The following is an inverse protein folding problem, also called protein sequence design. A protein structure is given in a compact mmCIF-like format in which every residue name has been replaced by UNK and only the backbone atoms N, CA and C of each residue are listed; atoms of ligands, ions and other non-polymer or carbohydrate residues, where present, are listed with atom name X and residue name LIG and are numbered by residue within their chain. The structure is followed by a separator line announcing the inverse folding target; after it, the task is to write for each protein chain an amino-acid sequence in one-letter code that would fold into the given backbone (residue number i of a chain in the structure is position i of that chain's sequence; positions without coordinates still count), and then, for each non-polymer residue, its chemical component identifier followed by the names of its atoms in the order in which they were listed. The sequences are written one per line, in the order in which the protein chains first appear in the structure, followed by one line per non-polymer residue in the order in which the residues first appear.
data_IF_013536178182
#
_entry.id   IF_013536178182
#
_cell.length_a   1.000
_cell.length_b   1.000
_cell.length_c   1.000
_cell.angle_alpha   90.00
_cell.angle_beta   90.00
_cell.angle_gamma   90.00
#
_symmetry.space_group_name_H-M   'P 1'
#
loop_
_entity.id
_entity.type
_entity.pdbx_description
1 polymer ?
#
# COMPACT_ATOMS: atom_id res chain seq x y z
N UNK A 1 19.96 6.59 -2.00
CA UNK A 1 20.10 8.12 -1.52
C UNK A 1 18.24 8.09 -1.74
N UNK A 2 17.75 9.12 -0.50
CA UNK A 2 16.55 9.01 -0.55
C UNK A 2 16.13 9.85 -1.34
N UNK A 3 14.73 9.73 -2.47
CA UNK A 3 14.44 10.29 -2.93
C UNK A 3 13.95 11.90 -2.55
N UNK A 4 14.62 12.98 -3.19
CA UNK A 4 13.98 14.74 -2.99
C UNK A 4 12.25 14.85 -3.56
N UNK A 5 11.85 13.61 -4.60
CA UNK A 5 10.80 14.31 -4.67
C UNK A 5 9.66 13.08 -4.46
N UNK A 6 8.56 13.92 -4.52
CA UNK A 6 6.82 13.31 -3.96
C UNK A 6 7.19 11.80 -4.79
N UNK A 7 6.79 10.86 -3.98
CA UNK A 7 6.34 9.39 -4.78
C UNK A 7 4.49 9.40 -4.65
N UNK A 8 4.25 8.75 -5.58
CA UNK A 8 2.90 8.64 -6.10
C UNK A 8 2.42 7.49 -6.18
N UNK A 9 1.56 6.57 -6.26
CA UNK A 9 1.56 5.59 -6.99
C UNK A 9 -0.34 5.71 -8.16
N UNK A 10 0.72 5.38 -9.11
CA UNK A 10 0.19 5.86 -10.79
C UNK A 10 -0.05 5.01 -11.33
N UNK A 11 -1.29 5.26 -12.09
CA UNK A 11 -1.56 4.35 -13.04
C UNK A 11 -1.47 4.52 -14.39
N UNK A 12 -0.34 4.26 -15.31
CA UNK A 12 -0.97 4.81 -16.87
C UNK A 12 -1.70 3.45 -17.55
N UNK A 13 -2.70 4.09 -17.93
CA UNK A 13 -3.54 2.98 -18.57
C UNK A 13 -3.26 2.97 -20.02
N UNK A 14 -3.13 1.62 -20.48
CA UNK A 14 -3.07 1.64 -21.70
C UNK A 14 -3.57 0.39 -22.53
N UNK A 15 -3.94 0.38 -23.95
CA UNK A 15 -4.54 -0.43 -24.34
C UNK A 15 -3.90 -1.29 -25.49
N UNK A 16 -3.26 -2.47 -25.32
CA UNK A 16 -2.30 -3.58 -25.86
C UNK A 16 -3.25 -4.51 -26.40
N UNK A 17 -4.43 -4.81 -26.50
CA UNK A 17 -5.22 -5.94 -27.00
C UNK A 17 -5.72 -6.78 -26.15
N UNK A 18 -5.32 -6.63 -24.77
CA UNK A 18 -5.66 -7.43 -23.90
C UNK A 18 -7.30 -7.41 -23.24
N UNK A 19 -7.88 -8.77 -23.69
CA UNK A 19 -9.22 -8.98 -23.07
C UNK A 19 -9.25 -10.46 -21.86
N UNK A 20 -9.97 -10.10 -20.63
CA UNK A 20 -10.03 -10.84 -19.65
C UNK A 20 -9.07 -12.00 -19.98
N UNK A 21 -8.10 -11.42 -19.94
CA UNK A 21 -6.94 -13.42 -19.54
C UNK A 21 -6.34 -13.33 -20.83
N UNK A 22 -7.05 -12.74 -22.35
CA UNK A 22 -6.55 -13.33 -23.69
C UNK A 22 -5.87 -12.36 -24.29
N UNK A 23 -4.95 -12.71 -24.76
CA UNK A 23 -3.66 -11.77 -25.67
C UNK A 23 -3.52 -12.78 -26.91
N UNK A 24 -3.72 -13.15 -28.07
CA UNK A 24 -2.54 -13.72 -28.78
C UNK A 24 -0.98 -13.77 -28.68
N UNK A 25 -0.22 -14.61 -28.57
CA UNK A 25 0.80 -14.93 -28.37
C UNK A 25 1.68 -13.48 -29.39
N UNK A 26 1.12 -13.83 -30.54
CA UNK A 26 2.04 -12.27 -31.41
C UNK A 26 1.80 -11.32 -30.87
N UNK A 27 -0.02 -10.76 -30.59
CA UNK A 27 0.43 -9.54 -29.81
C UNK A 27 0.96 -9.43 -28.59
N UNK A 28 0.98 -10.45 -27.42
CA UNK A 28 2.09 -10.17 -26.58
C UNK A 28 3.13 -10.10 -26.71
N UNK A 29 3.82 -11.02 -27.80
CA UNK A 29 5.28 -10.54 -27.98
C UNK A 29 5.91 -9.49 -28.70
N UNK A 30 4.52 -8.69 -29.13
CA UNK A 30 5.20 -7.57 -30.26
C UNK A 30 5.32 -6.60 -29.33
N UNK A 31 3.91 -6.64 -27.71
CA UNK A 31 3.65 -5.53 -26.95
C UNK A 31 5.21 -5.47 -26.14
N UNK A 32 5.31 -6.65 -25.50
CA UNK A 32 6.81 -7.22 -24.48
C UNK A 32 8.33 -6.59 -25.23
N UNK A 33 8.33 -7.19 -26.43
CA UNK A 33 9.24 -6.50 -27.34
C UNK A 33 9.74 -5.11 -27.22
N UNK A 34 8.87 -4.63 -27.85
CA UNK A 34 8.45 -3.08 -28.26
C UNK A 34 8.48 -2.05 -26.74
N UNK A 35 7.66 -2.40 -26.09
CA UNK A 35 7.73 -1.65 -24.75
C UNK A 35 9.01 -1.78 -23.58
N UNK A 36 9.61 -2.74 -23.83
CA UNK A 36 10.84 -3.03 -23.06
C UNK A 36 11.69 -2.36 -23.63
N UNK A 37 11.69 -2.28 -25.15
CA UNK A 37 12.98 -1.39 -25.75
C UNK A 37 12.87 0.11 -25.53
N UNK A 38 11.53 0.27 -25.23
CA UNK A 38 11.53 1.40 -25.10
C UNK A 38 11.93 2.46 -23.25
N UNK A 39 11.50 1.25 -22.64
CA UNK A 39 11.64 1.74 -21.19
C UNK A 39 12.83 1.51 -21.09
N UNK A 40 14.08 0.99 -21.39
CA UNK A 40 15.51 0.42 -21.99
C UNK A 40 16.31 1.45 -22.59
N UNK A 41 15.73 2.34 -23.45
CA UNK A 41 16.37 3.01 -24.38
C UNK A 41 16.65 4.30 -23.21
N UNK A 42 15.57 4.38 -21.94
CA UNK A 42 16.07 5.71 -20.95
C UNK A 42 16.08 5.27 -20.13
N UNK A 43 16.63 4.28 -19.88
CA UNK A 43 17.61 3.81 -18.45
C UNK A 43 16.97 2.85 -17.37
N UNK A 44 15.75 2.71 -17.90
CA UNK A 44 15.21 2.03 -16.68
C UNK A 44 15.47 0.61 -16.81
N UNK A 45 15.74 -0.19 -15.73
CA UNK A 45 15.84 -1.84 -15.62
C UNK A 45 15.07 -2.55 -15.31
N UNK A 46 14.56 -3.35 -16.56
CA UNK A 46 13.82 -4.53 -16.31
C UNK A 46 13.90 -5.83 -15.56
N UNK A 47 13.00 -5.68 -14.80
CA UNK A 47 12.97 -6.88 -13.32
C UNK A 47 11.94 -8.08 -14.22
N UNK A 48 12.21 -9.13 -14.32
CA UNK A 48 11.61 -10.43 -14.69
C UNK A 48 10.65 -11.07 -13.40
N UNK A 49 9.69 -11.13 -13.28
CA UNK A 49 8.88 -11.76 -12.37
C UNK A 49 7.82 -13.06 -12.00
N UNK A 50 8.89 -14.08 -13.18
CA UNK A 50 7.86 -15.31 -13.29
C UNK A 50 7.13 -15.76 -12.53
N UNK A 51 6.08 -16.23 -12.49
CA UNK A 51 4.74 -16.26 -13.44
C UNK A 51 4.23 -14.75 -14.30
N UNK A 52 4.16 -14.00 -13.94
CA UNK A 52 3.42 -12.58 -13.88
C UNK A 52 4.67 -11.98 -14.60
N UNK A 53 3.78 -10.55 -15.00
CA UNK A 53 4.66 -9.35 -15.97
C UNK A 53 5.40 -8.79 -15.37
N UNK A 54 6.48 -8.51 -16.15
CA UNK A 54 7.99 -7.46 -15.66
C UNK A 54 7.74 -6.37 -14.88
N UNK A 55 8.43 -6.53 -14.30
CA UNK A 55 8.03 -4.78 -13.66
C UNK A 55 9.67 -3.50 -14.35
N UNK A 56 9.25 -2.57 -14.61
CA UNK A 56 10.30 -1.42 -14.69
C UNK A 56 10.93 -0.50 -13.73
N UNK A 57 11.61 -0.46 -13.51
CA UNK A 57 12.19 0.16 -12.14
C UNK A 57 13.34 1.54 -12.67
N UNK A 58 13.23 2.84 -12.04
CA UNK A 58 14.29 3.70 -12.80
C UNK A 58 14.40 4.64 -11.03
N UNK A 59 15.27 4.04 -10.12
CA UNK A 59 15.36 4.98 -8.71
C UNK A 59 14.06 3.71 -8.15
N UNK A 60 13.59 4.77 -7.59
CA UNK A 60 12.11 4.05 -6.62
C UNK A 60 10.80 4.27 -7.64
N UNK A 61 11.00 5.19 -8.58
CA UNK A 61 9.99 4.26 -9.79
C UNK A 61 9.91 3.16 -9.90
N UNK A 62 9.19 2.17 -9.57
CA UNK A 62 8.95 0.69 -10.26
C UNK A 62 7.12 0.46 -10.43
N UNK A 63 7.36 0.40 -11.67
CA UNK A 63 6.03 -0.10 -12.46
C UNK A 63 5.94 -1.55 -13.17
N UNK A 64 4.72 -2.23 -12.34
CA UNK A 64 4.47 -3.40 -12.83
C UNK A 64 4.09 -2.89 -14.21
N UNK A 65 4.28 -4.11 -15.52
CA UNK A 65 3.97 -3.46 -16.50
C UNK A 65 2.38 -4.80 -17.18
N UNK A 66 1.82 -4.50 -17.29
CA UNK A 66 0.58 -5.49 -17.36
C UNK A 66 -0.12 -4.61 -18.92
N UNK A 67 -1.02 -6.24 -19.52
CA UNK A 67 -0.76 -5.29 -20.85
C UNK A 67 -2.11 -4.23 -21.06
N UNK A 68 -2.79 -4.02 -19.87
CA UNK A 68 -4.31 -2.99 -20.12
C UNK A 68 -3.17 -2.02 -19.29
N UNK A 69 -1.98 -1.67 -18.66
CA UNK A 69 -2.10 -0.72 -17.44
C UNK A 69 -0.51 -0.75 -16.89
N UNK A 70 0.12 0.55 -16.60
CA UNK A 70 1.41 0.24 -16.27
C UNK A 70 1.20 0.70 -14.85
N UNK A 71 1.84 0.04 -13.84
CA UNK A 71 1.15 0.84 -12.01
C UNK A 71 1.98 0.20 -11.29
N UNK A 72 2.06 1.59 -10.01
CA UNK A 72 2.68 1.12 -8.91
C UNK A 72 3.52 2.45 -8.47
N UNK A 73 4.51 2.87 -7.72
CA UNK A 73 5.14 3.81 -7.24
C UNK A 73 6.06 4.75 -8.58
N UNK A 74 5.92 5.71 -8.50
CA UNK A 74 6.44 6.80 -9.27
C UNK A 74 7.23 8.21 -8.49
N UNK A 75 8.01 8.77 -8.75
CA UNK A 75 8.69 9.43 -8.96
C UNK A 75 7.98 10.97 -9.53
N UNK A 76 7.71 12.01 -8.49
CA UNK A 76 6.47 13.33 -9.46
C UNK A 76 7.12 13.01 -10.96
N UNK A 77 8.72 13.90 -11.38
CA UNK A 77 9.67 14.08 -12.16
C UNK A 77 8.91 12.82 -13.52
N UNK A 78 9.26 11.33 -12.80
CA UNK A 78 9.14 10.62 -13.87
C UNK A 78 7.94 9.87 -14.41
N UNK A 79 6.62 10.98 -13.79
CA UNK A 79 5.22 10.58 -14.49
C UNK A 79 5.07 11.28 -15.80
N UNK A 80 5.59 12.93 -16.20
CA UNK A 80 6.02 13.09 -17.34
C UNK A 80 6.77 12.30 -18.66
N UNK A 81 7.88 12.08 -18.03
CA UNK A 81 8.64 11.18 -18.54
C UNK A 81 8.12 9.69 -19.24
N UNK A 82 7.59 8.75 -18.15
CA UNK A 82 6.35 7.95 -18.48
C UNK A 82 5.85 7.76 -19.54
N UNK A 83 4.50 8.97 -19.62
CA UNK A 83 3.98 9.07 -20.30
C UNK A 83 4.51 9.59 -21.75
N UNK A 84 5.61 10.46 -22.10
CA UNK A 84 6.46 10.79 -23.23
C UNK A 84 6.65 8.99 -23.68
N UNK A 85 7.08 8.35 -23.25
CA UNK A 85 7.80 6.90 -23.57
C UNK A 85 6.37 6.03 -23.78
N UNK A 86 5.32 5.84 -23.27
CA UNK A 86 4.11 4.94 -23.73
C UNK A 86 3.69 5.97 -25.17
N UNK A 87 3.54 7.29 -24.89
CA UNK A 87 3.15 7.83 -26.19
C UNK A 87 3.95 7.24 -27.50
N UNK A 88 4.85 7.05 -27.67
CA UNK A 88 5.94 6.01 -28.67
C UNK A 88 5.45 5.27 -28.96
N UNK A 89 5.00 4.55 -28.00
CA UNK A 89 4.18 2.99 -28.48
C UNK A 89 3.19 2.97 -29.89
N UNK A 90 3.73 1.34 -30.28
CA UNK A 90 3.06 1.62 -31.79
C UNK A 90 2.29 0.19 -31.87
N UNK A 91 2.70 -0.57 -31.11
CA UNK A 91 1.88 -2.20 -30.36
C UNK A 91 0.91 -1.96 -29.56
N UNK A 92 0.60 -0.67 -28.96
CA UNK A 92 -0.25 -0.55 -27.66
C UNK A 92 -0.62 0.99 -27.63
N UNK A 93 -2.03 1.55 -27.19
CA UNK A 93 -2.43 2.90 -27.01
C UNK A 93 -2.25 3.46 -25.69
N UNK A 94 -1.22 4.49 -25.26
CA UNK A 94 -1.35 5.41 -24.22
C UNK A 94 -2.90 5.96 -24.20
N UNK A 95 -3.87 6.23 -23.12
CA UNK A 95 -5.02 6.28 -23.02
C UNK A 95 -4.99 7.75 -21.56
N UNK A 96 -4.56 6.85 -20.54
CA UNK A 96 -5.08 8.25 -19.63
C UNK A 96 -3.58 8.09 -18.45
N UNK A 97 -3.41 8.81 -17.46
CA UNK A 97 -2.65 8.80 -16.17
C UNK A 97 -3.40 8.52 -15.13
N UNK A 98 -3.93 7.95 -14.34
CA UNK A 98 -4.30 8.36 -12.79
C UNK A 98 -3.11 8.36 -11.59
N UNK A 99 -3.47 9.09 -11.15
CA UNK A 99 -2.80 9.70 -9.86
C UNK A 99 -3.54 9.51 -8.70
N UNK A 100 -2.66 8.38 -7.38
CA UNK A 100 -3.71 8.70 -6.41
C UNK A 100 -2.37 8.72 -5.15
N UNK A 101 -2.68 8.12 -4.34
CA UNK A 101 -1.96 8.64 -3.13
C UNK A 101 -0.33 8.70 -3.16
N UNK A 102 0.36 9.70 -2.27
CA UNK A 102 1.35 10.08 -1.87
C UNK A 102 1.87 9.18 -1.39
N UNK A 103 2.96 8.78 -1.71
CA UNK A 103 3.54 7.62 -0.99
C UNK A 103 5.01 8.11 -0.13
N UNK A 104 5.23 7.17 1.39
CA UNK A 104 6.57 7.49 1.93
C UNK A 104 6.90 6.51 1.43
N UNK A 105 8.61 6.76 1.16
CA UNK A 105 9.78 6.04 1.14
C UNK A 105 10.36 5.59 2.26
N UNK A 106 9.64 5.27 3.15
CA UNK A 106 10.30 4.39 4.41
C UNK A 106 10.81 3.34 4.62
N UNK A 107 11.85 3.05 5.35
CA UNK A 107 12.06 1.84 5.71
C UNK A 107 11.53 1.56 6.69
N UNK A 108 10.65 -0.18 7.53
CA UNK A 108 10.38 -0.67 8.53
C UNK A 108 10.41 -0.07 9.60
N UNK A 109 11.91 1.04 9.97
CA UNK A 109 12.09 1.02 11.26
C UNK A 109 11.82 2.56 11.07
N UNK A 110 11.42 3.12 10.01
CA UNK A 110 12.09 4.79 10.20
C UNK A 110 10.07 4.74 9.87
N UNK A 111 9.20 3.68 9.50
CA UNK A 111 7.83 3.64 10.07
C UNK A 111 7.31 3.43 11.16
N UNK A 112 7.51 2.81 11.92
CA UNK A 112 7.71 2.55 13.22
C UNK A 112 7.96 3.87 14.26
N UNK A 113 8.91 4.56 13.52
CA UNK A 113 9.30 5.74 14.47
C UNK A 113 8.25 6.86 14.04
N UNK A 114 8.12 7.10 12.99
CA UNK A 114 6.86 7.84 12.40
C UNK A 114 5.70 8.06 13.55
N UNK A 115 5.59 6.37 13.23
CA UNK A 115 4.21 6.19 14.22
C UNK A 115 4.24 6.83 15.83
N UNK A 116 5.05 6.16 16.73
CA UNK A 116 5.65 6.14 17.82
C UNK A 116 6.21 7.91 18.29
N UNK A 117 6.40 8.63 16.71
CA UNK A 117 6.48 10.32 16.90
C UNK A 117 4.80 11.32 16.78
N UNK A 118 4.13 10.79 15.91
CA UNK A 118 3.26 11.42 15.32
C UNK A 118 2.23 10.89 16.44
N UNK A 119 1.89 9.73 16.84
CA UNK A 119 0.33 9.66 17.82
C UNK A 119 0.55 9.22 19.19
N UNK A 120 -0.12 9.68 19.64
CA UNK A 120 -0.33 9.60 21.35
C UNK A 120 -1.08 8.43 22.05
N UNK A 121 -0.67 7.33 22.32
CA UNK A 121 -1.20 6.52 23.09
C UNK A 121 -2.85 7.07 23.62
N UNK A 122 -3.08 8.44 23.87
CA UNK A 122 -4.27 9.10 24.02
C UNK A 122 -5.44 9.16 23.33
N UNK A 123 -4.94 8.61 22.20
CA UNK A 123 -5.79 8.61 21.00
C UNK A 123 -6.61 7.15 21.61
N UNK A 124 -6.14 5.88 22.22
CA UNK A 124 -6.30 4.72 22.05
C UNK A 124 -7.27 5.07 23.47
N UNK A 125 -7.14 5.61 24.30
CA UNK A 125 -7.33 5.38 25.19
C UNK A 125 -9.11 6.74 25.37
N UNK A 126 -9.07 7.53 23.97
CA UNK A 126 -10.26 7.73 24.01
C UNK A 126 -10.90 7.03 22.54
N UNK A 127 -10.66 6.06 21.61
CA UNK A 127 -11.22 5.61 20.95
C UNK A 127 -11.81 3.86 21.81
N UNK A 128 -11.18 3.88 23.02
CA UNK A 128 -12.06 2.57 24.07
C UNK A 128 -12.87 3.25 25.35
N UNK A 129 -12.68 4.95 25.38
CA UNK A 129 -13.93 5.38 26.05
C UNK A 129 -15.09 5.42 25.94
N UNK A 130 -15.92 5.23 27.21
CA UNK A 130 -17.28 4.79 27.17
C UNK A 130 -17.51 5.98 27.99
N UNK A 131 -19.01 6.07 28.11
CA UNK A 131 -20.21 7.17 29.06
C UNK A 131 -19.97 6.36 30.01
N UNK A 132 -20.87 4.74 29.80
CA UNK A 132 -21.17 4.03 30.55
C UNK A 132 -19.96 3.23 31.16
N UNK A 133 -19.85 2.85 32.40
CA UNK A 133 -18.57 2.14 32.73
C UNK A 133 -19.24 0.48 32.36
N UNK A 134 -20.53 0.39 32.42
CA UNK A 134 -20.96 -1.20 31.94
C UNK A 134 -21.06 -1.60 30.76
N UNK A 135 -20.12 -0.59 29.51
CA UNK A 135 -20.07 -1.36 28.21
C UNK A 135 -18.88 -1.05 27.73
N UNK A 136 -18.39 -2.22 26.78
CA UNK A 136 -17.38 -2.00 26.05
C UNK A 136 -17.23 -2.70 24.94
N UNK A 137 -15.98 -1.79 23.83
CA UNK A 137 -16.09 -2.15 22.32
C UNK A 137 -15.68 -3.33 22.20
N UNK A 138 -15.99 -3.68 20.90
CA UNK A 138 -14.95 -5.25 20.75
C UNK A 138 -13.50 -4.54 20.22
N UNK A 139 -12.74 -5.45 20.72
CA UNK A 139 -11.39 -4.85 20.73
C UNK A 139 -11.05 -4.78 19.51
N UNK A 140 -11.11 -5.86 18.16
CA UNK A 140 -10.64 -6.09 17.61
C UNK A 140 -11.21 -5.00 16.28
N UNK A 141 -12.49 -4.68 16.37
CA UNK A 141 -13.19 -3.53 15.69
C UNK A 141 -12.35 -2.37 15.77
N UNK A 142 -12.33 -1.97 17.02
CA UNK A 142 -11.51 -0.92 17.66
C UNK A 142 -9.79 -0.58 17.17
N UNK A 143 -9.41 -2.07 17.41
CA UNK A 143 -7.64 -1.88 16.61
C UNK A 143 -7.71 -1.75 15.11
N UNK A 144 -8.70 -2.52 14.36
CA UNK A 144 -9.12 -2.65 13.07
C UNK A 144 -9.09 -1.11 12.48
N UNK A 145 -10.05 -0.37 13.13
CA UNK A 145 -10.63 1.36 12.72
C UNK A 145 -9.03 2.00 13.01
N UNK A 146 -8.27 1.33 13.79
CA UNK A 146 -7.20 2.49 14.46
C UNK A 146 -6.19 2.64 13.75
N UNK A 147 -5.70 0.86 12.86
CA UNK A 147 -5.17 0.66 12.21
C UNK A 147 -5.60 1.49 10.64
N UNK A 148 -6.83 1.73 10.43
CA UNK A 148 -7.51 2.38 8.89
C UNK A 148 -7.30 3.49 9.33
N UNK A 149 -7.40 4.20 10.44
CA UNK A 149 -6.90 6.18 10.21
C UNK A 149 -5.75 6.44 10.43
N UNK A 150 -4.82 5.37 11.25
CA UNK A 150 -3.07 5.33 10.76
C UNK A 150 -2.16 5.43 9.92
N UNK A 151 -2.69 4.17 9.28
CA UNK A 151 -1.71 3.87 8.30
C UNK A 151 -1.49 4.74 7.50
N UNK A 152 0.09 4.77 7.13
CA UNK A 152 0.31 5.64 5.34
C UNK A 152 0.48 4.87 4.31
N UNK A 153 0.16 5.06 3.30
CA UNK A 153 1.09 4.33 2.50
C UNK A 153 2.37 4.56 1.97
N UNK A 154 3.33 3.69 1.74
CA UNK A 154 4.31 3.59 1.62
C UNK A 154 5.44 2.65 0.34
N UNK A 155 6.20 2.96 -0.28
CA UNK A 155 6.83 2.35 -1.76
C UNK A 155 6.35 1.01 -1.55
N UNK A 156 7.21 0.51 -0.19
CA UNK A 156 6.74 -0.93 -0.05
C UNK A 156 5.41 -1.89 0.28
N UNK A 157 4.34 -1.05 0.04
CA UNK A 157 2.65 -1.53 0.56
C UNK A 157 2.09 -0.30 -0.06
N UNK A 158 2.32 0.18 -1.73
CA UNK A 158 0.65 1.06 -1.79
C UNK A 158 -0.12 0.61 -1.32
N UNK A 159 -0.64 -0.89 -1.91
CA UNK A 159 -2.35 -0.98 -1.59
C UNK A 159 -2.95 -1.08 -0.17
N UNK A 160 -1.44 -0.82 0.88
CA UNK A 160 -2.01 -0.57 2.01
C UNK A 160 -1.84 -1.52 2.62
N UNK A 161 -2.16 -2.05 4.08
CA UNK A 161 -1.21 -2.95 5.57
C UNK A 161 -1.52 -4.46 5.05
N UNK A 162 -0.74 -5.34 5.72
CA UNK A 162 -1.04 -6.50 5.63
C UNK A 162 -0.70 -6.42 7.33
N UNK A 163 -1.21 -8.09 8.21
CA UNK A 163 -1.05 -8.21 9.08
C UNK A 163 0.17 -8.12 9.72
N UNK A 164 1.37 -8.05 9.29
CA UNK A 164 2.90 -7.86 9.45
C UNK A 164 3.13 -6.33 9.24
N UNK A 165 2.48 -5.55 8.79
CA UNK A 165 2.83 -4.25 8.73
C UNK A 165 2.92 -3.66 9.84
N UNK A 166 4.48 -2.62 9.94
CA UNK A 166 4.69 -1.64 10.98
C UNK A 166 3.41 -0.85 11.48
N UNK A 167 2.34 -0.55 11.26
CA UNK A 167 1.07 -0.08 12.01
C UNK A 167 0.53 -0.71 12.19
N UNK A 168 0.39 -1.62 12.21
CA UNK A 168 -0.60 -2.93 12.63
C UNK A 168 0.50 -3.12 13.95
N UNK A 169 1.64 -3.51 13.96
CA UNK A 169 2.86 -4.01 14.74
C UNK A 169 2.58 -2.25 16.11
N UNK A 170 2.64 -1.69 15.62
CA UNK A 170 2.46 -0.27 16.65
C UNK A 170 1.17 0.06 17.04
N UNK A 171 0.25 -0.50 16.76
CA UNK A 171 -1.34 -0.14 17.23
C UNK A 171 -1.60 -1.47 18.44
N UNK A 172 -0.95 -2.43 18.20
CA UNK A 172 -0.68 -3.52 18.91
C UNK A 172 -0.30 -3.58 20.38
N UNK A 173 1.38 -3.14 19.82
CA UNK A 173 2.37 -2.52 21.02
C UNK A 173 1.59 -1.69 21.81
N UNK A 174 1.24 -0.57 21.54
CA UNK A 174 0.42 0.33 22.02
C UNK A 174 -0.52 -0.26 22.82
N UNK A 175 -1.72 -0.55 22.74
CA UNK A 175 -2.81 -1.32 22.80
C UNK A 175 -2.23 -2.22 24.34
N UNK A 176 -1.36 -3.11 23.94
CA UNK A 176 -0.70 -4.28 24.92
C UNK A 176 -0.28 -3.49 26.10
N UNK A 177 0.78 -2.41 26.00
CA UNK A 177 1.31 -1.68 27.02
C UNK A 177 0.55 -0.84 27.75
N UNK A 178 -0.71 -0.33 26.85
CA UNK A 178 -1.88 0.49 28.24
C UNK A 178 -2.61 -0.57 28.96
N UNK A 179 -3.01 -1.90 28.30
CA UNK A 179 -3.33 -3.11 29.11
C UNK A 179 -3.08 -3.46 30.19
N UNK A 180 -1.67 -3.73 30.30
CA UNK A 180 -0.28 -4.03 31.23
C UNK A 180 -0.12 -3.01 32.18
N UNK A 181 -0.10 -1.59 31.48
CA UNK A 181 -0.19 -0.42 32.55
C UNK A 181 -1.85 -0.52 33.15
N UNK A 182 -2.80 -1.52 33.26
CA UNK A 182 -4.49 -1.47 33.79
C UNK A 182 -5.02 0.20 33.11
N UNK A 183 -4.96 0.56 32.17
CA UNK A 183 -5.06 2.23 31.25
C UNK A 183 -6.39 1.63 30.87
N UNK A 184 -6.34 0.54 30.10
CA UNK A 184 -7.45 0.03 29.30
C UNK A 184 -7.37 -1.43 30.22
N UNK A 185 -9.48 -1.90 30.38
CA UNK A 185 -9.64 -2.85 31.08
C UNK A 185 -10.48 -3.80 29.86
N UNK A 186 -9.48 -5.39 29.62
CA UNK A 186 -10.40 -6.27 29.11
C UNK A 186 -11.20 -7.40 29.87
N UNK A 187 -11.97 -7.67 28.92
CA UNK A 187 -13.30 -8.86 29.42
C UNK A 187 -13.12 -9.36 28.23
N UNK A 188 -13.13 -10.75 28.74
CA UNK A 188 -13.75 -12.23 27.23
C UNK A 188 -15.03 -12.61 27.78
N UNK A 189 -15.30 -12.56 26.69
CA UNK A 189 -16.87 -12.69 26.25
C UNK A 189 -17.20 -14.09 25.15
N UNK A 190 -17.30 -15.45 25.54
CA UNK A 190 -18.17 -16.06 24.60
C UNK A 190 -19.50 -16.02 23.88
N UNK A 191 -19.35 -15.75 22.45
CA UNK A 191 -20.55 -15.05 21.76
C UNK A 191 -20.65 -16.66 20.56
N UNK A 192 -21.46 -17.59 20.67
CA UNK A 192 -22.07 -18.18 19.24
C UNK A 192 -22.37 -17.73 18.06
N UNK A 193 -22.02 -17.79 16.72
CA UNK A 193 -21.06 -19.39 16.28
C UNK A 193 -19.99 -19.03 16.45
N UNK A 194 -19.68 -17.75 16.79
CA UNK A 194 -18.14 -16.80 16.52
C UNK A 194 -16.82 -16.63 17.63
N UNK A 195 -16.95 -17.95 18.55
CA UNK A 195 -16.66 -18.34 19.91
C UNK A 195 -15.70 -17.38 21.10
N UNK A 196 -14.82 -17.18 21.57
CA UNK A 196 -14.64 -16.65 22.39
C UNK A 196 -13.94 -14.83 21.76
N UNK A 197 -15.05 -13.62 22.53
CA UNK A 197 -14.39 -12.30 22.30
C UNK A 197 -13.55 -11.57 22.93
N UNK A 198 -12.77 -10.58 22.64
CA UNK A 198 -11.87 -9.99 23.76
C UNK A 198 -12.89 -8.29 23.32
N UNK A 199 -13.05 -7.54 24.78
CA UNK A 199 -13.98 -6.92 24.82
C UNK A 199 -12.96 -5.79 26.01
N UNK A 200 -13.16 -4.57 25.26
CA UNK A 200 -12.14 -3.52 25.78
C UNK A 200 -12.87 -1.89 26.35
N UNK A 201 -12.44 -1.80 27.47
CA UNK A 201 -12.67 -0.19 27.67
C UNK A 201 -11.59 0.62 28.66
N UNK A 202 -11.81 2.00 28.48
CA UNK A 202 -10.74 2.57 29.55
C UNK A 202 -11.25 2.27 30.72
N UNK A 203 -10.01 2.55 31.12
CA UNK A 203 -10.37 2.21 33.00
C UNK A 203 -11.00 3.44 33.22
#
# INVERSE_FOLDING_TARGET
MKTTHPIYDVYFRIEAGYNDGRMSHEQHDRFYTEIRALFSRVGFTILENPPGCPSFQLGTTCLYCHPTELSGPVEEPHIALVERILRQGTSFQYQTTDRYDRLYDFTVEEELAYYRQHYSEQLFLEAFRTSDPSKYHLRDEVLEELVRQLMVHTVRAPLGCSFDSPCVHFVRETYASLVQRGLLVEVQRRRKPYGTMTYCRTK
#
